data_IF_264598906402
#
_entry.id   IF_264598906402
#
_cell.length_a   1.000
_cell.length_b   1.000
_cell.length_c   1.000
_cell.angle_alpha   90.00
_cell.angle_beta   90.00
_cell.angle_gamma   90.00
#
_symmetry.space_group_name_H-M   'P 1'
#
loop_
_entity.id
_entity.type
_entity.pdbx_description
1 polymer ?
#
# COMPACT_ATOMS: atom_id res chain seq x y z
N UNK A 1 -29.90 -45.57 34.51
CA UNK A 1 -31.01 -44.02 34.12
C UNK A 1 -29.76 -42.79 34.17
N UNK A 2 -29.15 -42.57 32.86
CA UNK A 2 -28.46 -41.49 32.57
C UNK A 2 -29.11 -40.28 31.73
N UNK A 3 -29.39 -39.60 31.98
CA UNK A 3 -29.95 -38.27 31.32
C UNK A 3 -29.11 -37.66 30.12
N UNK A 4 -29.76 -37.60 28.74
CA UNK A 4 -28.62 -37.57 27.19
C UNK A 4 -28.78 -36.22 27.66
N UNK A 5 -29.16 -35.32 28.41
CA UNK A 5 -29.63 -33.43 27.77
C UNK A 5 -28.15 -33.43 27.75
N UNK A 6 -26.67 -33.70 27.81
CA UNK A 6 -25.50 -33.01 27.35
C UNK A 6 -25.34 -32.35 25.57
N UNK A 7 -26.68 -31.45 25.67
CA UNK A 7 -26.32 -30.60 24.80
C UNK A 7 -24.77 -29.74 24.57
N UNK A 8 -24.43 -30.52 23.46
CA UNK A 8 -23.07 -29.71 22.34
C UNK A 8 -23.82 -28.26 22.35
N UNK A 9 -22.90 -27.72 23.66
CA UNK A 9 -22.97 -25.78 23.19
C UNK A 9 -22.88 -25.54 21.71
N UNK A 10 -23.45 -25.48 20.84
CA UNK A 10 -23.93 -25.10 19.45
C UNK A 10 -23.02 -23.70 19.44
N UNK A 11 -21.55 -23.82 18.82
CA UNK A 11 -20.82 -22.89 18.61
C UNK A 11 -21.41 -21.64 17.98
N UNK A 12 -21.92 -20.63 18.64
CA UNK A 12 -22.58 -19.70 17.69
C UNK A 12 -21.69 -18.91 17.38
N UNK A 13 -21.70 -17.76 16.41
CA UNK A 13 -21.45 -16.70 15.58
C UNK A 13 -22.54 -15.64 15.97
N UNK A 14 -21.89 -14.31 16.46
CA UNK A 14 -23.02 -13.37 16.37
C UNK A 14 -22.90 -12.26 14.98
N UNK A 15 -23.78 -11.94 14.15
CA UNK A 15 -24.06 -11.30 13.08
C UNK A 15 -23.09 -9.83 13.83
N UNK A 16 -21.75 -9.96 13.46
CA UNK A 16 -21.68 -8.42 13.64
C UNK A 16 -22.45 -7.16 13.70
N UNK A 17 -23.34 -7.01 12.54
CA UNK A 17 -24.43 -6.26 12.44
C UNK A 17 -25.57 -5.86 13.01
N UNK A 18 -26.25 -6.96 13.57
CA UNK A 18 -27.49 -6.74 13.98
C UNK A 18 -27.50 -7.72 15.72
N UNK A 19 -25.94 -8.54 15.77
CA UNK A 19 -25.91 -9.37 16.93
C UNK A 19 -26.90 -10.81 16.94
N UNK A 20 -27.60 -11.00 15.68
CA UNK A 20 -28.48 -12.54 15.69
C UNK A 20 -27.38 -13.66 15.54
N UNK A 21 -27.80 -14.56 16.56
CA UNK A 21 -27.08 -15.42 16.57
C UNK A 21 -27.26 -16.38 15.07
N UNK A 22 -25.94 -17.22 14.68
CA UNK A 22 -25.71 -17.51 13.32
C UNK A 22 -24.83 -18.96 13.90
N UNK A 23 -25.29 -19.81 12.85
CA UNK A 23 -24.06 -21.25 12.96
C UNK A 23 -22.48 -20.69 12.74
N UNK A 24 -21.61 -21.24 13.60
CA UNK A 24 -20.04 -20.74 13.06
C UNK A 24 -19.62 -21.31 12.14
N UNK A 25 -19.07 -20.57 11.14
CA UNK A 25 -18.56 -21.34 10.21
C UNK A 25 -17.42 -20.41 10.26
N UNK A 26 -16.52 -21.10 10.78
CA UNK A 26 -14.96 -21.17 11.00
C UNK A 26 -14.05 -20.34 10.35
N UNK A 27 -13.91 -20.21 8.57
CA UNK A 27 -13.70 -19.99 7.73
C UNK A 27 -14.19 -18.11 7.53
N UNK A 28 -15.90 -18.04 7.89
CA UNK A 28 -15.94 -16.61 7.70
C UNK A 28 -16.53 -16.39 9.22
N UNK A 29 -15.47 -15.74 10.31
CA UNK A 29 -15.98 -15.67 11.15
C UNK A 29 -16.46 -14.08 11.68
N UNK A 30 -16.66 -13.68 10.10
CA UNK A 30 -17.24 -12.16 10.44
C UNK A 30 -18.53 -12.27 9.23
N UNK A 31 -19.03 -13.34 9.24
CA UNK A 31 -20.05 -13.42 8.36
C UNK A 31 -21.14 -12.47 8.54
N UNK A 32 -22.53 -11.74 8.08
CA UNK A 32 -23.69 -11.13 8.09
C UNK A 32 -24.70 -12.34 8.27
N UNK A 33 -25.82 -11.62 8.67
CA UNK A 33 -26.96 -12.82 8.83
C UNK A 33 -27.80 -12.34 7.08
N UNK A 34 -28.30 -13.36 6.36
CA UNK A 34 -29.04 -12.81 5.16
C UNK A 34 -30.20 -11.17 5.52
N UNK A 35 -30.63 -11.27 6.65
CA UNK A 35 -31.40 -9.80 6.89
C UNK A 35 -30.55 -8.64 6.55
N UNK A 36 -29.33 -8.81 7.20
CA UNK A 36 -28.24 -7.63 6.71
C UNK A 36 -27.64 -7.43 5.89
N UNK A 37 -27.74 -8.67 5.00
CA UNK A 37 -26.63 -8.85 3.72
C UNK A 37 -27.91 -8.26 2.63
N UNK A 38 -29.56 -8.35 2.90
CA UNK A 38 -30.05 -7.97 2.33
C UNK A 38 -30.43 -6.14 1.94
N UNK A 39 -29.63 -5.50 2.52
CA UNK A 39 -29.47 -4.37 3.28
C UNK A 39 -28.01 -3.78 2.17
N UNK A 40 -27.34 -4.28 1.75
CA UNK A 40 -25.96 -4.37 1.14
C UNK A 40 -26.26 -3.34 -0.40
N UNK A 41 -24.91 -2.26 -0.15
CA UNK A 41 -25.07 -1.07 -0.97
C UNK A 41 -23.72 -0.71 -1.78
N UNK A 42 -23.49 -0.03 -2.93
CA UNK A 42 -22.55 0.55 -3.00
C UNK A 42 -22.10 1.45 -2.59
N UNK A 43 -20.65 2.46 -2.47
CA UNK A 43 -20.18 3.50 -1.69
C UNK A 43 -21.06 4.80 -1.47
N UNK A 44 -21.55 4.53 -2.62
CA UNK A 44 -22.97 6.15 -3.00
C UNK A 44 -24.58 5.66 -2.29
N UNK A 45 -24.61 4.38 -1.79
CA UNK A 45 -25.81 4.04 -1.31
C UNK A 45 -26.88 3.38 -2.44
N UNK A 46 -26.73 3.13 -3.46
CA UNK A 46 -27.43 2.31 -4.34
C UNK A 46 -27.17 0.54 -4.08
N UNK A 47 -28.90 0.11 -4.21
CA UNK A 47 -28.98 -1.38 -3.51
C UNK A 47 -28.10 -2.56 -4.34
N UNK A 48 -27.23 -3.27 -3.88
CA UNK A 48 -26.76 -4.93 -4.76
C UNK A 48 -27.43 -5.77 -4.63
N UNK A 49 -27.30 -6.58 -5.53
CA UNK A 49 -27.51 -7.86 -5.33
C UNK A 49 -26.12 -8.71 -5.62
N UNK A 50 -26.11 -9.96 -5.15
CA UNK A 50 -24.72 -11.22 -5.42
C UNK A 50 -25.58 -12.03 -5.65
N UNK A 51 -24.69 -12.70 -6.91
CA UNK A 51 -25.46 -14.04 -7.35
C UNK A 51 -23.47 -14.56 -7.92
N UNK A 52 -24.50 -15.79 -8.26
CA UNK A 52 -22.43 -16.96 -8.61
C UNK A 52 -23.12 -17.19 -10.41
N UNK A 53 -21.53 -16.86 -10.30
CA UNK A 53 -22.01 -17.41 -12.28
C UNK A 53 -22.19 -18.13 -12.88
N UNK A 54 -22.35 -19.10 -12.19
CA UNK A 54 -22.77 -20.41 -12.85
C UNK A 54 -22.31 -21.80 -11.49
N UNK A 55 -22.81 -22.75 -12.02
CA UNK A 55 -23.02 -23.84 -10.89
C UNK A 55 -21.81 -24.35 -10.64
N UNK A 56 -20.16 -24.30 -11.19
CA UNK A 56 -19.32 -24.37 -10.99
C UNK A 56 -18.78 -23.66 -9.81
N UNK A 57 -19.72 -22.25 -9.84
CA UNK A 57 -18.78 -20.96 -8.59
C UNK A 57 -19.01 -19.80 -9.80
N UNK A 58 -18.06 -18.90 -8.87
CA UNK A 58 -17.61 -17.39 -9.68
C UNK A 58 -18.69 -16.62 -8.68
N UNK A 59 -18.33 -15.54 -8.39
CA UNK A 59 -18.92 -14.53 -7.88
C UNK A 59 -19.64 -13.49 -9.42
N UNK A 60 -20.65 -13.21 -9.45
CA UNK A 60 -21.20 -11.83 -9.72
C UNK A 60 -21.52 -10.97 -8.70
N UNK A 61 -21.92 -9.31 -9.35
CA UNK A 61 -22.89 -8.70 -8.89
C UNK A 61 -23.32 -7.41 -9.21
N UNK A 62 -24.43 -6.96 -9.07
CA UNK A 62 -24.82 -5.96 -10.05
C UNK A 62 -25.69 -4.88 -9.35
N UNK A 63 -25.60 -4.00 -9.81
CA UNK A 63 -26.74 -2.81 -9.11
C UNK A 63 -28.54 -3.47 -9.01
N UNK A 64 -29.25 -3.83 -7.94
CA UNK A 64 -30.20 -4.28 -7.84
C UNK A 64 -31.61 -3.76 -8.34
N UNK A 65 -31.35 -2.30 -8.47
CA UNK A 65 -32.37 -0.93 -9.35
C UNK A 65 -32.75 -1.41 -10.72
N UNK A 66 -31.36 -1.75 -11.08
CA UNK A 66 -31.10 -1.11 -12.76
C UNK A 66 -30.78 -2.99 -13.68
N UNK A 67 -30.04 -3.97 -12.76
CA UNK A 67 -29.53 -4.92 -13.03
C UNK A 67 -28.06 -4.53 -14.07
N UNK A 68 -27.71 -3.48 -14.03
CA UNK A 68 -25.94 -3.24 -14.32
C UNK A 68 -25.27 -3.94 -13.86
N UNK A 69 -24.21 -4.09 -14.05
CA UNK A 69 -22.82 -4.65 -13.89
C UNK A 69 -22.33 -3.83 -12.28
N UNK A 70 -21.94 -4.20 -11.56
CA UNK A 70 -21.29 -4.08 -10.38
C UNK A 70 -19.53 -5.08 -10.14
N UNK A 71 -18.98 -4.16 -10.81
CA UNK A 71 -17.32 -4.77 -10.65
C UNK A 71 -16.53 -4.25 -9.28
N UNK A 72 -16.83 -4.65 -8.29
CA UNK A 72 -16.32 -4.74 -7.38
C UNK A 72 -17.19 -5.68 -6.51
N UNK A 73 -15.76 -6.22 -5.41
CA UNK A 73 -16.61 -7.13 -4.19
C UNK A 73 -17.19 -6.30 -2.86
N UNK A 74 -16.54 -5.39 -3.05
CA UNK A 74 -16.73 -4.27 -1.68
C UNK A 74 -18.68 -3.64 -1.45
N UNK A 75 -18.78 -4.10 -0.78
CA UNK A 75 -19.87 -3.34 -0.06
C UNK A 75 -20.04 -2.84 1.09
N UNK A 76 -21.45 -2.06 1.30
CA UNK A 76 -21.45 -1.65 2.55
C UNK A 76 -22.88 -2.15 3.31
N UNK A 77 -23.18 -2.38 4.60
CA UNK A 77 -24.61 -2.51 4.87
C UNK A 77 -24.52 -1.45 5.93
N UNK A 78 -25.68 -0.50 6.19
CA UNK A 78 -25.52 0.42 7.37
C UNK A 78 -24.61 1.33 7.89
N UNK A 79 -23.75 1.72 6.84
CA UNK A 79 -22.18 2.42 6.73
C UNK A 79 -20.88 1.51 7.04
N UNK A 80 -21.53 -0.07 7.04
CA UNK A 80 -20.13 -0.78 7.92
C UNK A 80 -19.65 -1.29 6.16
N UNK A 81 -18.71 -1.32 6.34
CA UNK A 81 -17.43 -1.77 4.92
C UNK A 81 -17.86 -3.18 5.00
N UNK A 82 -17.88 -4.11 4.67
CA UNK A 82 -18.97 -5.26 3.80
C UNK A 82 -17.83 -5.78 2.48
N UNK A 83 -17.73 -7.17 2.83
CA UNK A 83 -16.80 -7.81 1.49
C UNK A 83 -17.75 -9.10 1.05
N UNK A 84 -18.62 -8.83 0.08
CA UNK A 84 -19.27 -10.14 -1.07
C UNK A 84 -18.04 -11.09 -1.82
N UNK A 85 -18.36 -12.38 -1.34
CA UNK A 85 -17.42 -13.15 -1.87
C UNK A 85 -18.07 -14.55 -2.03
N UNK A 86 -17.33 -15.33 -3.36
CA UNK A 86 -18.07 -16.42 -3.50
C UNK A 86 -18.17 -17.99 -2.07
N UNK A 87 -18.50 -18.32 -1.64
CA UNK A 87 -18.54 -19.18 -0.09
C UNK A 87 -18.34 -20.84 -1.16
N UNK A 88 -17.39 -20.80 -0.16
CA UNK A 88 -16.85 -22.46 -0.82
C UNK A 88 -17.49 -23.75 -0.93
N UNK A 89 -18.73 -23.53 -0.64
CA UNK A 89 -19.80 -24.67 -1.10
C UNK A 89 -20.94 -24.12 -1.60
N UNK A 90 -20.81 -23.12 -2.39
CA UNK A 90 -21.37 -22.56 -3.04
C UNK A 90 -22.28 -21.56 -2.56
N UNK A 91 -22.97 -20.31 -3.23
CA UNK A 91 -23.60 -19.04 -2.77
C UNK A 91 -22.60 -18.29 -2.44
N UNK A 92 -22.90 -17.09 -2.10
CA UNK A 92 -22.66 -15.99 -1.41
C UNK A 92 -21.81 -15.63 -0.52
N UNK A 93 -20.97 -15.79 0.52
CA UNK A 93 -20.72 -14.52 1.71
C UNK A 93 -20.89 -13.86 1.82
N UNK A 94 -21.27 -12.84 2.74
CA UNK A 94 -20.68 -11.32 2.83
C UNK A 94 -20.58 -11.31 4.43
N UNK A 95 -19.03 -10.53 4.77
CA UNK A 95 -18.86 -10.45 5.78
C UNK A 95 -18.24 -8.94 5.70
N UNK A 96 -18.14 -8.53 7.22
CA UNK A 96 -17.70 -7.24 7.69
C UNK A 96 -16.22 -7.15 7.53
N UNK A 97 -15.86 -6.25 6.93
CA UNK A 97 -14.38 -5.77 7.37
C UNK A 97 -14.10 -5.69 8.54
N UNK A 98 -13.33 -5.66 9.07
CA UNK A 98 -12.36 -5.49 10.41
C UNK A 98 -12.46 -3.83 10.24
N UNK A 99 -12.87 -3.31 11.02
CA UNK A 99 -12.96 -2.34 11.71
C UNK A 99 -11.44 -1.37 11.42
N UNK A 100 -11.66 -0.05 10.92
CA UNK A 100 -10.11 0.58 11.08
C UNK A 100 -9.84 0.58 12.61
N UNK A 101 -8.55 0.59 12.73
CA UNK A 101 -8.00 1.15 13.93
C UNK A 101 -8.19 2.69 14.18
N UNK A 102 -9.15 3.29 15.07
CA UNK A 102 -9.18 4.70 15.55
C UNK A 102 -8.15 4.82 16.19
N UNK A 103 -6.88 5.81 15.45
CA UNK A 103 -5.74 5.86 16.21
C UNK A 103 -5.71 6.99 17.03
N UNK A 104 -6.64 8.00 17.08
CA UNK A 104 -6.90 8.93 18.12
C UNK A 104 -7.32 7.75 19.66
N UNK A 105 -7.95 7.29 19.44
CA UNK A 105 -8.00 6.15 20.70
C UNK A 105 -6.89 5.76 21.54
N UNK A 106 -5.61 5.36 20.39
CA UNK A 106 -4.69 4.93 20.56
C UNK A 106 -3.23 5.41 21.64
N UNK A 107 -2.74 4.86 22.77
CA UNK A 107 -1.91 5.38 23.16
C UNK A 107 -0.54 5.79 22.51
N UNK A 108 0.32 6.76 22.39
CA UNK A 108 1.67 6.98 22.03
C UNK A 108 2.63 5.40 21.64
N UNK A 109 2.46 4.66 22.94
CA UNK A 109 3.28 3.51 23.18
C UNK A 109 2.44 2.56 22.01
N UNK A 110 1.15 2.12 21.62
CA UNK A 110 0.03 1.17 20.62
C UNK A 110 0.67 1.99 19.68
N UNK A 111 0.83 2.90 19.22
CA UNK A 111 1.02 3.87 17.73
C UNK A 111 2.44 2.66 17.98
N UNK A 112 3.54 3.27 18.42
CA UNK A 112 4.60 3.00 17.91
C UNK A 112 4.53 1.24 17.75
N UNK A 113 3.99 0.48 18.28
CA UNK A 113 4.09 -0.59 18.42
C UNK A 113 3.24 -1.23 17.21
N UNK A 114 1.84 -0.61 16.57
CA UNK A 114 1.27 -0.64 15.63
C UNK A 114 2.46 -0.06 14.17
N UNK A 115 3.04 1.04 14.16
CA UNK A 115 4.17 1.32 13.53
C UNK A 115 5.32 0.37 12.87
N UNK A 116 5.67 -0.66 14.66
CA UNK A 116 6.79 -1.82 14.29
C UNK A 116 5.85 -2.57 13.66
N UNK A 117 4.85 -3.25 14.09
CA UNK A 117 4.50 -4.23 13.58
C UNK A 117 3.98 -4.24 11.72
N UNK A 118 3.33 -2.88 11.69
CA UNK A 118 3.65 -2.54 10.18
C UNK A 118 4.70 -2.68 9.20
N UNK A 119 5.89 -2.03 9.62
CA UNK A 119 7.16 -2.25 8.99
C UNK A 119 7.94 -3.48 9.00
N UNK A 120 7.62 -4.19 9.97
CA UNK A 120 7.82 -5.79 10.04
C UNK A 120 7.03 -6.74 8.73
N UNK A 121 5.83 -6.51 9.05
CA UNK A 121 5.02 -6.74 7.81
C UNK A 121 5.42 -6.52 6.37
N UNK A 122 5.59 -4.91 5.94
CA UNK A 122 6.14 -4.59 4.71
C UNK A 122 7.20 -5.49 4.19
N UNK A 123 8.14 -5.14 5.45
CA UNK A 123 9.67 -6.05 5.29
C UNK A 123 9.37 -8.09 4.96
N UNK A 124 8.35 -8.51 5.86
CA UNK A 124 8.49 -10.25 5.38
C UNK A 124 7.59 -9.57 3.77
N UNK A 125 7.08 -9.03 3.41
CA UNK A 125 6.37 -8.59 1.92
C UNK A 125 7.79 -8.72 0.90
N UNK A 126 8.97 -8.08 1.50
CA UNK A 126 9.61 -7.87 0.80
C UNK A 126 9.61 -5.87 -0.40
N UNK A 127 8.82 -5.30 0.25
CA UNK A 127 8.54 -3.80 -0.06
C UNK A 127 9.55 -3.26 0.73
N UNK A 128 9.83 -3.15 1.82
CA UNK A 128 11.01 -2.56 2.85
C UNK A 128 11.96 -3.46 2.81
N UNK A 129 13.70 -2.85 2.83
CA UNK A 129 14.46 -4.01 3.37
C UNK A 129 14.97 -3.69 5.44
N UNK A 130 14.16 -2.54 5.27
CA UNK A 130 14.38 -2.22 6.88
C UNK A 130 13.54 -1.36 7.82
N UNK A 131 13.31 -2.12 8.65
CA UNK A 131 12.15 -1.39 9.48
C UNK A 131 12.44 0.04 9.89
N UNK A 132 13.76 1.05 9.69
CA UNK A 132 14.41 2.18 9.87
C UNK A 132 13.77 3.53 8.66
N UNK A 133 13.68 3.23 8.07
CA UNK A 133 13.28 4.40 6.84
C UNK A 133 12.47 3.42 5.91
N UNK A 134 10.88 3.39 5.92
CA UNK A 134 10.32 3.24 4.63
C UNK A 134 10.73 3.72 3.37
N UNK A 135 10.51 5.21 3.33
CA UNK A 135 10.44 5.84 2.33
C UNK A 135 11.70 5.31 1.64
N UNK A 136 12.80 5.70 1.99
CA UNK A 136 13.89 5.58 1.23
C UNK A 136 14.18 3.67 0.55
N UNK A 137 13.87 3.12 1.96
CA UNK A 137 13.74 0.97 1.27
C UNK A 137 12.31 1.56 0.04
N UNK A 138 10.98 2.23 0.22
CA UNK A 138 10.06 1.82 -0.62
C UNK A 138 10.86 2.26 -1.67
N UNK A 139 11.43 3.34 -2.45
CA UNK A 139 11.70 4.41 -3.65
C UNK A 139 12.88 3.01 -4.05
N UNK A 140 13.75 2.60 -3.46
CA UNK A 140 14.62 1.64 -3.95
C UNK A 140 14.04 0.73 -4.29
N UNK A 141 12.79 0.00 -3.86
CA UNK A 141 12.06 -1.30 -4.07
C UNK A 141 11.24 -0.80 -5.47
N UNK A 142 10.73 0.43 -5.74
CA UNK A 142 10.16 0.51 -6.80
C UNK A 142 10.49 0.77 -8.05
N UNK A 143 11.90 1.34 -7.82
CA UNK A 143 12.88 1.87 -8.72
C UNK A 143 13.12 1.00 -9.39
N UNK A 144 13.85 -0.10 -8.61
CA UNK A 144 14.82 -1.67 -9.05
C UNK A 144 13.46 -2.69 -9.37
N UNK A 145 12.75 -2.67 -9.00
CA UNK A 145 11.43 -3.27 -9.87
C UNK A 145 10.96 -2.93 -11.24
N UNK A 146 10.81 -1.65 -11.35
CA UNK A 146 10.33 -1.03 -12.81
C UNK A 146 11.54 -0.52 -13.94
N UNK A 147 12.76 -0.37 -13.10
CA UNK A 147 14.06 -0.30 -14.10
C UNK A 147 14.68 -1.54 -14.33
N UNK A 148 14.35 -2.97 -13.60
CA UNK A 148 15.03 -4.28 -13.40
C UNK A 148 16.42 -3.50 -13.03
N UNK A 149 16.78 -3.14 -12.04
CA UNK A 149 18.08 -2.71 -11.43
C UNK A 149 18.70 -4.31 -10.63
N UNK A 150 19.99 -4.53 -10.58
CA UNK A 150 20.40 -5.68 -9.71
C UNK A 150 20.74 -4.40 -8.16
N UNK A 151 20.57 -4.57 -7.10
CA UNK A 151 20.67 -4.01 -5.85
C UNK A 151 21.72 -4.45 -5.81
N UNK A 152 22.83 -3.45 -4.92
CA UNK A 152 24.00 -3.66 -4.01
C UNK A 152 23.79 -4.26 -2.99
N UNK A 153 25.07 -4.88 -2.24
CA UNK A 153 25.14 -5.19 -0.75
C UNK A 153 25.02 -4.24 -0.04
N UNK A 154 24.50 -3.64 1.12
CA UNK A 154 24.30 -2.85 1.85
C UNK A 154 26.05 -2.66 2.57
N UNK A 155 26.98 -2.21 1.90
CA UNK A 155 28.59 -1.75 2.20
C UNK A 155 29.40 -1.18 1.21
N UNK A 156 28.53 -1.16 0.15
CA UNK A 156 30.11 -0.45 -0.84
C UNK A 156 29.34 0.87 -0.64
N UNK A 157 30.04 2.08 -1.09
CA UNK A 157 30.13 3.07 -1.10
C UNK A 157 29.80 3.80 -2.31
N UNK A 158 28.52 4.29 -2.20
CA UNK A 158 28.45 5.47 -3.83
C UNK A 158 27.20 4.99 -4.40
N UNK A 159 26.26 4.36 -3.84
CA UNK A 159 25.12 4.03 -5.30
C UNK A 159 24.69 3.00 -4.26
N UNK A 160 23.36 2.73 -5.00
CA UNK A 160 22.06 1.71 -4.21
C UNK A 160 21.88 0.25 -5.20
N UNK A 161 22.01 0.86 -6.58
CA UNK A 161 21.32 -0.13 -7.50
C UNK A 161 23.00 -0.01 -8.91
N UNK A 162 22.59 -1.15 -9.82
CA UNK A 162 23.27 -1.46 -11.31
C UNK A 162 22.26 -1.79 -12.00
N UNK A 163 22.30 -1.62 -13.50
CA UNK A 163 21.69 -1.90 -14.85
C UNK A 163 22.85 -3.39 -15.02
N UNK A 164 22.39 -3.68 -16.17
CA UNK A 164 22.89 -4.50 -17.00
C UNK A 164 23.88 -4.00 -17.96
N UNK A 165 24.32 -2.64 -18.34
CA UNK A 165 25.32 -2.06 -18.88
C UNK A 165 26.34 -1.42 -17.74
N UNK A 166 26.04 -1.94 -16.85
CA UNK A 166 26.95 -1.21 -15.70
C UNK A 166 26.62 0.51 -15.03
N UNK A 167 25.73 0.83 -15.15
CA UNK A 167 25.33 2.11 -14.88
C UNK A 167 25.11 2.38 -13.47
N UNK A 168 25.24 2.96 -12.52
CA UNK A 168 25.36 3.01 -11.19
C UNK A 168 24.31 4.08 -10.78
N UNK A 169 23.35 3.65 -9.87
CA UNK A 169 22.11 4.52 -9.62
C UNK A 169 22.00 4.46 -8.31
N UNK A 170 22.45 5.89 -7.60
CA UNK A 170 21.48 6.28 -6.15
C UNK A 170 20.07 6.29 -6.57
N UNK A 171 19.31 5.95 -5.49
CA UNK A 171 17.72 6.52 -5.32
C UNK A 171 17.92 7.04 -4.29
N UNK A 172 16.89 7.81 -4.17
CA UNK A 172 16.69 8.85 -3.23
C UNK A 172 15.16 8.70 -3.22
N UNK A 173 14.09 8.85 -2.07
CA UNK A 173 12.53 8.99 -1.92
C UNK A 173 12.92 10.00 -0.97
N UNK A 174 11.30 11.33 -1.40
CA UNK A 174 11.13 11.92 -0.32
C UNK A 174 9.36 11.91 -0.38
N UNK A 175 9.11 11.87 1.21
CA UNK A 175 7.58 12.05 1.71
C UNK A 175 7.62 13.81 1.33
N UNK A 176 6.77 13.81 0.88
CA UNK A 176 5.99 15.38 0.70
C UNK A 176 4.39 15.27 1.79
N UNK A 177 4.86 15.69 2.58
CA UNK A 177 3.74 15.69 3.75
C UNK A 177 3.88 16.72 5.12
N UNK A 178 2.84 17.51 5.51
CA UNK A 178 2.87 18.51 6.40
C UNK A 178 3.01 19.80 5.36
N UNK A 179 3.41 20.49 6.71
CA UNK A 179 3.59 22.22 6.65
C UNK A 179 4.51 22.29 5.54
N UNK A 180 5.62 21.53 5.52
CA UNK A 180 7.30 21.10 4.94
C UNK A 180 6.75 21.52 3.38
N UNK A 181 7.14 22.50 2.95
CA UNK A 181 7.23 21.73 1.24
C UNK A 181 8.63 21.65 0.48
N UNK A 182 9.28 21.25 1.47
CA UNK A 182 10.70 21.25 1.07
C UNK A 182 11.21 19.93 0.29
N UNK A 183 11.49 19.94 -0.93
CA UNK A 183 11.87 19.26 -2.07
C UNK A 183 13.20 18.45 -1.78
N UNK A 184 13.93 18.61 -0.84
CA UNK A 184 15.10 18.43 -0.25
C UNK A 184 15.49 17.02 -0.14
N UNK A 185 16.10 16.39 -1.07
CA UNK A 185 16.49 15.01 -0.82
C UNK A 185 17.68 14.96 0.31
N UNK A 186 17.87 13.27 0.84
CA UNK A 186 18.99 13.20 1.42
C UNK A 186 20.05 13.35 0.76
N UNK A 187 21.11 13.35 2.02
CA UNK A 187 22.33 14.67 1.70
C UNK A 187 23.32 13.36 0.69
N UNK A 188 23.58 13.87 -0.40
CA UNK A 188 24.06 12.96 -1.36
C UNK A 188 25.75 13.79 -1.00
N UNK A 189 26.77 12.73 -1.11
CA UNK A 189 28.15 12.62 -0.23
C UNK A 189 29.26 12.31 -1.86
N UNK A 190 30.37 12.94 -1.44
CA UNK A 190 31.35 12.72 -2.06
C UNK A 190 30.80 12.84 -3.82
N UNK A 191 30.13 13.56 -4.40
CA UNK A 191 30.07 13.94 -5.35
C UNK A 191 31.02 14.49 -6.63
N UNK A 192 32.31 14.45 -5.71
CA UNK A 192 33.43 15.32 -6.77
C UNK A 192 34.32 13.99 -6.92
N UNK A 193 33.94 12.88 -6.31
CA UNK A 193 34.19 11.26 -6.80
C UNK A 193 33.63 10.67 -7.85
N UNK A 194 32.54 10.94 -8.33
CA UNK A 194 31.39 11.02 -9.26
C UNK A 194 30.78 9.09 -8.32
N UNK A 195 29.96 8.81 -7.66
CA UNK A 195 30.10 7.90 -6.98
C UNK A 195 28.89 7.12 -7.83
N UNK A 196 27.67 7.84 -8.54
CA UNK A 196 27.17 7.14 -8.69
C UNK A 196 27.30 7.88 -10.73
N UNK A 197 26.20 7.39 -11.39
CA UNK A 197 26.07 8.03 -13.02
C UNK A 197 24.43 8.35 -12.87
N UNK A 198 23.62 8.08 -12.06
CA UNK A 198 22.21 8.64 -12.31
C UNK A 198 21.84 8.49 -11.07
N UNK A 199 20.74 9.93 -10.35
CA UNK A 199 20.11 9.48 -9.49
C UNK A 199 18.64 9.39 -9.50
N UNK A 200 17.86 8.70 -9.04
CA UNK A 200 16.40 8.05 -9.41
C UNK A 200 16.19 8.66 -8.00
N UNK A 201 15.46 10.15 -8.46
CA UNK A 201 14.73 10.37 -7.61
C UNK A 201 12.94 10.51 -7.45
N UNK A 202 12.63 10.08 -6.43
CA UNK A 202 11.21 9.96 -6.56
C UNK A 202 10.42 10.58 -5.11
N UNK A 203 9.36 11.67 -5.74
CA UNK A 203 8.74 12.68 -4.88
C UNK A 203 7.26 11.34 -4.36
N UNK A 204 7.46 11.44 -3.37
CA UNK A 204 5.92 10.84 -3.12
C UNK A 204 4.60 11.94 -2.04
N UNK A 205 3.06 11.54 -2.25
CA UNK A 205 2.46 12.05 -1.28
C UNK A 205 2.38 11.88 -0.16
N UNK A 206 1.25 11.75 0.96
CA UNK A 206 1.49 11.85 2.48
C UNK A 206 1.41 10.33 2.23
N UNK A 207 0.34 9.85 1.01
CA UNK A 207 0.13 8.13 1.91
C UNK A 207 1.16 7.19 0.64
N UNK A 208 2.12 7.91 0.65
CA UNK A 208 3.28 7.30 -0.53
C UNK A 208 2.86 6.98 -1.91
N UNK A 209 1.86 7.47 -2.44
CA UNK A 209 1.38 7.87 -3.97
C UNK A 209 2.51 8.28 -4.70
N UNK A 210 3.21 8.08 -5.64
CA UNK A 210 4.23 8.87 -6.51
C UNK A 210 3.73 10.10 -7.15
N UNK A 211 4.05 11.28 -6.67
CA UNK A 211 3.42 12.15 -7.72
C UNK A 211 4.04 12.46 -8.51
N UNK A 212 5.80 12.51 -8.14
CA UNK A 212 6.54 12.51 -9.71
C UNK A 212 8.13 12.05 -9.41
N UNK A 213 8.68 11.39 -10.57
CA UNK A 213 9.55 10.61 -10.61
C UNK A 213 10.82 10.86 -11.47
N UNK A 214 12.17 10.99 -11.50
CA UNK A 214 12.91 11.01 -12.61
C UNK A 214 14.30 10.38 -12.31
N UNK A 215 14.92 10.05 -13.63
CA UNK A 215 16.23 9.82 -13.79
C UNK A 215 16.99 11.29 -14.01
N UNK A 216 18.28 11.12 -13.11
CA UNK A 216 18.90 12.55 -13.13
C UNK A 216 20.34 12.85 -13.33
N UNK A 217 21.24 12.79 -14.42
CA UNK A 217 22.63 12.63 -14.47
C UNK A 217 23.40 13.39 -13.15
N UNK A 218 24.51 12.61 -12.84
CA UNK A 218 25.05 13.21 -11.59
C UNK A 218 25.49 14.52 -12.02
N UNK A 219 25.96 14.70 -13.51
CA UNK A 219 26.57 16.14 -13.41
C UNK A 219 25.75 17.44 -13.48
N UNK A 220 24.10 17.07 -13.81
CA UNK A 220 22.87 18.09 -13.30
C UNK A 220 22.91 17.91 -11.92
N UNK A 221 22.96 16.75 -10.72
CA UNK A 221 22.90 17.04 -9.63
C UNK A 221 24.29 18.07 -9.23
N UNK A 222 25.02 17.69 -9.55
CA UNK A 222 26.54 18.46 -9.27
C UNK A 222 26.32 19.87 -9.37
N UNK A 223 25.91 20.15 -11.00
CA UNK A 223 25.82 21.51 -11.08
C UNK A 223 24.77 22.17 -10.23
N UNK A 224 23.71 21.16 -10.14
CA UNK A 224 22.55 21.94 -8.86
C UNK A 224 22.12 22.03 -7.51
N UNK A 225 23.38 21.04 -7.26
CA UNK A 225 22.95 20.59 -5.76
C UNK A 225 24.15 22.25 -5.20
N UNK A 226 23.60 22.20 -4.14
CA UNK A 226 24.32 23.31 -3.34
C UNK A 226 25.20 22.47 -2.13
N UNK A 227 26.37 22.52 -1.98
CA UNK A 227 27.29 22.11 -1.21
C UNK A 227 27.22 22.52 0.13
N UNK A 228 27.06 21.50 1.40
CA UNK A 228 27.09 22.28 2.80
C UNK A 228 28.21 21.86 3.77
N UNK A 229 29.04 22.41 3.98
CA UNK A 229 30.07 22.51 4.78
C UNK A 229 29.52 21.62 6.47
N UNK A 230 28.16 22.08 6.56
CA UNK A 230 27.98 21.78 7.65
C UNK A 230 27.71 20.43 7.92
N UNK A 231 27.05 19.53 6.86
CA UNK A 231 26.89 18.27 6.51
C UNK A 231 27.59 17.16 5.73
N UNK A 232 29.11 17.89 5.74
CA UNK A 232 29.97 17.59 4.33
C UNK A 232 28.91 16.91 3.20
N UNK A 233 28.59 17.74 2.98
CA UNK A 233 27.30 16.89 1.37
C UNK A 233 27.12 17.78 0.62
N UNK A 234 26.11 17.75 -0.74
CA UNK A 234 25.73 18.17 -1.42
C UNK A 234 24.28 18.00 -0.89
N UNK A 235 23.59 19.44 -1.14
CA UNK A 235 22.07 19.72 -0.87
C UNK A 235 21.26 19.62 -2.07
N UNK A 236 20.54 18.70 -2.84
CA UNK A 236 19.87 18.72 -3.64
C UNK A 236 18.15 18.62 -3.78
N UNK A 237 17.89 19.61 -3.96
CA UNK A 237 16.25 20.22 -4.19
C UNK A 237 15.21 19.16 -5.59
N UNK A 238 14.68 18.47 -5.49
CA UNK A 238 13.79 17.30 -6.71
C UNK A 238 12.92 18.37 -6.88
N UNK A 239 12.63 19.74 -7.32
CA UNK A 239 11.56 20.40 -7.70
C UNK A 239 11.04 19.93 -9.18
N UNK A 240 9.74 20.00 -9.12
CA UNK A 240 9.37 20.13 -9.80
C UNK A 240 9.57 20.46 -11.25
N UNK A 241 10.44 21.49 -11.45
CA UNK A 241 11.32 22.54 -12.77
C UNK A 241 12.48 21.69 -12.59
N UNK A 242 12.88 20.73 -11.80
CA UNK A 242 14.00 19.53 -12.71
C UNK A 242 13.30 19.00 -13.95
N UNK A 243 12.14 18.51 -14.12
CA UNK A 243 11.58 17.40 -14.82
C UNK A 243 11.42 18.48 -16.31
N UNK A 244 11.87 20.15 -16.28
CA UNK A 244 11.85 20.82 -17.69
C UNK A 244 13.03 20.25 -18.03
N UNK A 245 14.08 20.08 -17.54
CA UNK A 245 15.44 20.05 -18.19
C UNK A 245 15.59 18.69 -19.29
N UNK A 246 16.33 19.07 -20.36
CA UNK A 246 16.14 17.94 -21.65
C UNK A 246 17.24 16.37 -21.11
N UNK A 247 17.77 17.13 -20.51
CA UNK A 247 18.56 16.00 -19.81
C UNK A 247 17.82 14.96 -18.38
N UNK A 248 16.73 15.31 -18.12
CA UNK A 248 16.29 14.74 -17.39
C UNK A 248 14.93 13.90 -18.05
N UNK A 249 15.17 12.23 -17.39
CA UNK A 249 14.32 11.27 -17.77
C UNK A 249 13.44 11.20 -16.62
N UNK A 250 11.74 11.75 -17.51
CA UNK A 250 10.80 11.67 -16.15
C UNK A 250 10.04 9.66 -16.35
N UNK A 251 10.31 9.22 -14.80
CA UNK A 251 9.74 8.23 -14.91
C UNK A 251 8.19 8.07 -14.41
N UNK A 252 7.54 8.82 -13.98
CA UNK A 252 6.14 8.95 -12.86
C UNK A 252 5.27 8.09 -13.48
N UNK A 253 5.21 7.75 -14.76
CA UNK A 253 4.17 7.32 -15.42
C UNK A 253 4.37 5.57 -15.13
N UNK A 254 5.62 5.26 -15.01
CA UNK A 254 6.15 3.81 -14.71
C UNK A 254 5.77 3.19 -13.61
N UNK A 255 6.36 4.52 -12.70
CA UNK A 255 6.52 4.30 -11.04
C UNK A 255 5.19 3.75 -10.48
N UNK A 256 4.28 4.89 -10.86
CA UNK A 256 2.70 5.25 -10.27
C UNK A 256 1.92 3.56 -10.72
N UNK A 257 2.20 3.30 -12.00
CA UNK A 257 1.59 1.93 -12.89
C UNK A 257 2.09 0.76 -11.93
N UNK A 258 3.12 0.56 -11.10
CA UNK A 258 3.59 -0.83 -10.98
C UNK A 258 3.82 -0.94 -8.80
N UNK A 259 2.57 0.15 -8.10
CA UNK A 259 2.40 0.74 -6.84
C UNK A 259 1.00 -0.20 -7.23
#
# INVERSE_FOLDING_TARGET
MSDPSLTRLEMTHLCPLCGVALPLIARYPRYVCPSCESRACSRNGRPLAFFNLGLSGGYGAQYADDHSPYDSHDCYIDGHPCRADEARFGGIVVQTLPPEPDWTELSDRQLLTAHGALLDELTRRGVVRSANNPVADYAEALVCKVLRLSREVPSRAGFDAIDSDGTRYQIKGRRLAGPNKSTQLGAIRNLDQRPFDVLAAVAFDADLSVRYAALIPVEFVTERGRYSRHANAHVFHFRPSVLEDGRVVEITSELARAQ
#
